data_IF_845980542569
#
_entry.id   IF_845980542569
#
_cell.length_a   1.000
_cell.length_b   1.000
_cell.length_c   1.000
_cell.angle_alpha   90.00
_cell.angle_beta   90.00
_cell.angle_gamma   90.00
#
_symmetry.space_group_name_H-M   'P 1'
#
loop_
_entity.id
_entity.type
_entity.pdbx_description
1 polymer ?
#
# COMPACT_ATOMS: atom_id res chain seq x y z
N UNK A 1 4.51 -4.28 -13.84
CA UNK A 1 3.14 -3.56 -12.48
C UNK A 1 4.43 -3.82 -11.59
N UNK A 2 5.55 -5.08 -11.67
CA UNK A 2 6.11 -5.44 -10.10
C UNK A 2 6.58 -4.29 -9.58
N UNK A 3 8.04 -3.58 -10.53
CA UNK A 3 8.59 -2.63 -10.25
C UNK A 3 7.66 -1.45 -9.83
N UNK A 4 6.32 -0.95 -10.21
CA UNK A 4 5.50 -0.12 -9.91
C UNK A 4 5.64 -0.35 -8.63
N UNK A 5 4.50 -1.90 -8.18
CA UNK A 5 3.70 -1.70 -7.04
C UNK A 5 5.11 -1.80 -5.79
N UNK A 6 6.49 -2.25 -5.86
CA UNK A 6 7.79 -2.09 -5.23
C UNK A 6 8.03 -0.48 -4.66
N UNK A 7 7.95 0.16 -5.78
CA UNK A 7 8.37 1.80 -6.10
C UNK A 7 7.24 2.50 -4.93
N UNK A 8 5.76 1.79 -4.95
CA UNK A 8 5.38 2.56 -4.43
C UNK A 8 5.10 1.87 -2.89
N UNK A 9 5.30 0.88 -2.65
CA UNK A 9 5.58 0.30 -0.81
C UNK A 9 6.70 1.42 -0.87
N UNK A 10 7.81 1.33 -0.94
CA UNK A 10 8.99 2.06 -0.81
C UNK A 10 8.16 3.98 -0.20
N UNK A 11 7.61 4.17 -1.85
CA UNK A 11 7.32 5.33 -0.69
C UNK A 11 6.36 5.68 0.31
N UNK A 12 5.69 4.70 0.27
CA UNK A 12 4.30 4.84 1.71
C UNK A 12 5.06 4.64 2.70
N UNK A 13 6.36 3.44 2.91
CA UNK A 13 7.15 3.45 3.32
C UNK A 13 7.49 4.38 4.47
N UNK A 14 8.26 5.42 3.32
CA UNK A 14 8.78 6.58 4.05
C UNK A 14 8.14 7.73 3.93
N UNK A 15 6.74 7.82 3.90
CA UNK A 15 5.26 8.45 4.28
C UNK A 15 5.37 8.23 5.35
N UNK A 16 5.08 6.56 5.85
CA UNK A 16 4.85 6.03 7.05
C UNK A 16 5.89 6.57 8.34
N UNK A 17 6.81 6.75 8.24
CA UNK A 17 8.35 6.91 8.72
C UNK A 17 8.23 8.17 9.14
N UNK A 18 8.06 9.11 8.19
CA UNK A 18 7.98 10.89 8.32
C UNK A 18 6.83 10.97 9.24
N UNK A 19 5.52 10.56 9.53
CA UNK A 19 4.41 10.66 9.80
C UNK A 19 4.57 10.82 11.48
N UNK A 20 4.42 11.88 11.62
CA UNK A 20 4.27 12.73 13.13
C UNK A 20 2.84 12.66 13.69
N UNK A 21 1.83 12.34 13.29
CA UNK A 21 0.49 12.36 13.69
C UNK A 21 -0.51 11.54 13.57
N UNK A 22 -1.24 11.06 14.04
CA UNK A 22 -2.20 10.37 13.49
C UNK A 22 -3.26 10.15 12.73
N UNK A 23 -2.93 11.35 12.69
CA UNK A 23 -4.08 12.55 10.95
C UNK A 23 -3.28 12.25 9.42
N UNK A 24 -1.73 12.00 10.04
CA UNK A 24 -1.56 12.01 8.78
C UNK A 24 -1.03 10.75 8.12
N UNK A 25 -1.08 9.65 9.12
CA UNK A 25 -1.12 7.97 9.02
C UNK A 25 -2.78 8.29 8.73
N UNK A 26 -3.41 8.63 8.72
CA UNK A 26 -5.11 8.20 8.08
C UNK A 26 -4.80 8.62 6.47
N UNK A 27 -4.52 9.92 6.33
CA UNK A 27 -4.31 10.53 5.12
C UNK A 27 -3.75 9.56 4.19
N UNK A 28 -2.66 8.85 4.53
CA UNK A 28 -1.59 8.17 3.82
C UNK A 28 -2.80 6.91 3.58
N UNK A 29 -3.40 6.29 4.69
CA UNK A 29 -4.15 4.98 4.05
C UNK A 29 -5.27 5.28 3.37
N UNK A 30 -6.04 5.94 3.52
CA UNK A 30 -6.97 6.92 2.67
C UNK A 30 -6.98 6.93 1.02
N UNK A 31 -5.51 7.52 1.22
CA UNK A 31 -5.13 7.89 -0.29
C UNK A 31 -4.49 6.67 -0.86
N UNK A 32 -3.51 6.11 -0.43
CA UNK A 32 -3.12 4.58 -0.88
C UNK A 32 -4.32 3.29 -0.86
N UNK A 33 -4.77 2.98 -0.25
CA UNK A 33 -5.55 2.09 0.42
C UNK A 33 -7.25 2.35 0.41
N UNK A 34 -7.39 3.54 -0.16
CA UNK A 34 -9.31 3.68 -0.37
C UNK A 34 -9.34 3.30 -1.63
N UNK A 35 -10.45 3.29 -1.97
CA UNK A 35 -11.42 2.47 -3.58
C UNK A 35 -10.53 3.43 -4.40
N UNK A 36 -10.30 4.83 -4.29
CA UNK A 36 -9.78 5.38 -5.04
C UNK A 36 -8.38 5.68 -5.13
N UNK A 37 -7.64 4.84 -4.29
CA UNK A 37 -6.57 4.68 -4.01
C UNK A 37 -5.70 3.81 -5.22
N UNK A 38 -3.82 4.03 -4.98
CA UNK A 38 -3.42 3.64 -5.90
C UNK A 38 -3.49 2.10 -5.91
N UNK A 39 -3.68 1.10 -5.15
CA UNK A 39 -3.94 -0.50 -4.94
C UNK A 39 -5.00 -0.63 -5.50
N UNK A 40 -6.26 0.37 -5.66
CA UNK A 40 -7.35 -0.62 -5.97
C UNK A 40 -6.89 -0.09 -7.78
N UNK A 41 -6.43 1.24 -8.30
CA UNK A 41 -5.80 0.98 -9.25
C UNK A 41 -4.56 0.03 -9.92
N UNK A 42 -4.26 0.09 -9.12
CA UNK A 42 -2.98 -1.59 -10.02
C UNK A 42 -4.15 -2.79 -9.83
N UNK A 43 -4.84 -2.93 -9.26
CA UNK A 43 -5.86 -3.88 -9.37
C UNK A 43 -6.58 -4.17 -10.49
N UNK A 44 -6.87 -2.73 -10.89
CA UNK A 44 -7.85 -2.98 -11.80
C UNK A 44 -6.84 -3.03 -13.12
N UNK A 45 -5.40 -2.43 -12.87
CA UNK A 45 -4.48 -2.93 -14.37
C UNK A 45 -4.04 -4.22 -14.58
N UNK A 46 -4.54 -5.28 -13.41
CA UNK A 46 -4.59 -6.42 -13.55
C UNK A 46 -4.97 -7.49 -14.61
N UNK A 47 -6.53 -6.81 -15.06
CA UNK A 47 -7.33 -7.22 -15.75
C UNK A 47 -6.74 -7.02 -16.90
N UNK A 48 -4.97 -6.52 -17.53
CA UNK A 48 -4.72 -6.00 -18.58
C UNK A 48 -3.89 -7.24 -18.96
N UNK A 49 -3.82 -8.08 -17.62
CA UNK A 49 -2.40 -9.42 -17.76
C UNK A 49 -3.10 -10.34 -18.11
N UNK A 50 -1.74 -11.19 -18.38
CA UNK A 50 -2.06 -12.67 -18.96
C UNK A 50 -2.64 -13.48 -17.55
N UNK A 51 -3.56 -14.42 -18.13
CA UNK A 51 -4.20 -15.79 -16.75
C UNK A 51 -2.95 -16.08 -16.03
N UNK A 52 -1.39 -16.30 -16.33
CA UNK A 52 -0.28 -16.44 -16.21
C UNK A 52 0.50 -15.49 -15.17
N UNK A 53 0.45 -14.67 -15.29
CA UNK A 53 0.83 -12.97 -14.31
C UNK A 53 -0.10 -12.62 -13.48
N UNK A 54 -1.31 -12.94 -13.63
CA UNK A 54 -2.98 -12.31 -12.55
C UNK A 54 -2.26 -12.91 -10.92
N UNK A 55 -2.22 -13.94 -10.76
CA UNK A 55 -1.98 -14.63 -9.38
C UNK A 55 -0.52 -14.23 -8.89
N UNK A 56 0.52 -14.13 -10.29
CA UNK A 56 1.75 -13.80 -9.36
C UNK A 56 1.60 -12.10 -9.14
N UNK A 57 1.04 -11.15 -9.57
CA UNK A 57 1.09 -10.13 -9.35
C UNK A 57 -0.44 -9.62 -8.33
N UNK A 58 -1.29 -10.63 -8.51
CA UNK A 58 -1.70 -10.42 -7.24
C UNK A 58 -1.88 -10.78 -5.71
N UNK A 59 -0.83 -11.81 -5.79
CA UNK A 59 0.08 -12.56 -4.33
C UNK A 59 0.93 -10.72 -3.93
N UNK A 60 1.78 -10.26 -4.70
CA UNK A 60 2.44 -9.37 -4.60
C UNK A 60 2.07 -8.18 -4.01
N UNK A 61 0.88 -8.31 -4.38
CA UNK A 61 -0.13 -6.95 -4.16
C UNK A 61 -0.60 -7.39 -2.54
N UNK A 62 -1.13 -8.14 -2.68
CA UNK A 62 -1.24 -8.94 -1.34
C UNK A 62 -0.33 -8.65 -0.20
N UNK A 63 0.37 -8.98 -0.66
CA UNK A 63 1.72 -8.83 0.44
C UNK A 63 2.36 -7.56 0.82
N UNK A 64 2.05 -7.02 -0.41
CA UNK A 64 2.51 -5.32 0.37
C UNK A 64 1.48 -4.36 1.03
N UNK A 65 -0.24 -4.70 0.61
CA UNK A 65 -0.67 -4.45 1.61
C UNK A 65 -0.60 -4.57 2.75
N UNK A 66 -0.81 -5.64 3.44
CA UNK A 66 -0.52 -6.60 4.53
C UNK A 66 0.81 -5.74 5.32
N UNK A 67 2.32 -5.43 4.91
CA UNK A 67 3.07 -5.13 5.13
C UNK A 67 2.60 -3.57 5.57
N UNK A 68 2.29 -2.75 4.50
CA UNK A 68 1.88 -1.54 4.66
C UNK A 68 0.61 -1.43 6.07
N UNK A 69 -0.22 -1.98 5.92
CA UNK A 69 -1.11 -2.54 7.12
C UNK A 69 -0.48 -2.68 8.58
N UNK A 70 0.25 -3.13 8.44
CA UNK A 70 1.10 -4.05 9.91
C UNK A 70 2.18 -2.18 10.48
N UNK A 71 2.87 -1.67 9.34
CA UNK A 71 3.60 -1.05 9.57
C UNK A 71 2.81 0.51 10.05
N UNK A 72 1.69 0.71 9.52
CA UNK A 72 0.70 1.99 9.64
C UNK A 72 0.09 1.55 11.23
N UNK A 73 -0.36 0.25 11.67
CA UNK A 73 -0.32 -0.14 13.12
C UNK A 73 0.50 0.07 13.97
N UNK A 74 2.13 -0.44 13.48
CA UNK A 74 2.98 -0.31 14.81
C UNK A 74 3.33 1.75 14.78
N UNK A 75 2.94 2.25 13.73
CA UNK A 75 3.13 3.74 13.57
C UNK A 75 2.12 4.36 14.45
N UNK A 76 0.67 3.84 14.66
CA UNK A 76 -0.32 4.39 15.03
C UNK A 76 0.34 4.19 16.61
N UNK A 77 0.29 3.06 16.88
CA UNK A 77 0.49 2.29 18.22
C UNK A 77 1.74 3.34 18.89
N UNK A 78 3.59 4.06 18.32
CA UNK A 78 3.84 4.78 18.62
C UNK A 78 3.46 6.10 18.77
N UNK A 79 2.46 6.45 18.03
CA UNK A 79 2.27 8.03 18.18
C UNK A 79 0.96 7.83 19.27
N UNK A 80 0.41 6.62 19.63
CA UNK A 80 -0.63 7.01 20.37
C UNK A 80 -0.51 6.70 21.98
N UNK A 81 1.43 6.29 22.08
CA UNK A 81 2.27 6.63 23.34
C UNK A 81 2.73 7.72 23.42
#
# INVERSE_FOLDING_TARGET
MKEEILKVKEEIQNYIKESKTLQRLEEIRVNYMGKKGIFTELSKKMKDLSAEERPKIGQIINEVKEKINSLLDERNRALKE
#
